data_IF_210858789803
#
_entry.id   IF_210858789803
#
_cell.length_a   1.000
_cell.length_b   1.000
_cell.length_c   1.000
_cell.angle_alpha   90.00
_cell.angle_beta   90.00
_cell.angle_gamma   90.00
#
_symmetry.space_group_name_H-M   'P 1'
#
loop_
_entity.id
_entity.type
_entity.pdbx_description
1 polymer ?
#
# COMPACT_ATOMS: atom_id res chain seq x y z
N UNK A 1 -1.54 -32.79 9.52
CA UNK A 1 -2.26 -32.10 9.39
C UNK A 1 -1.85 -31.32 10.57
N UNK A 2 -0.97 -30.20 9.75
CA UNK A 2 -0.05 -29.21 9.64
C UNK A 2 -0.60 -28.05 10.27
N UNK A 3 -0.70 -27.57 11.70
CA UNK A 3 -1.17 -26.11 11.60
C UNK A 3 -0.57 -25.25 11.75
N UNK A 4 -1.40 -24.69 10.32
CA UNK A 4 -0.42 -23.39 9.95
C UNK A 4 -0.61 -22.59 10.06
N UNK A 5 -0.10 -21.23 10.16
CA UNK A 5 0.61 -19.56 10.66
C UNK A 5 -0.61 -18.75 10.88
N UNK A 6 -1.78 -19.12 10.74
CA UNK A 6 -3.51 -18.34 11.02
C UNK A 6 -3.21 -18.57 12.36
N UNK A 7 -2.87 -19.56 12.85
CA UNK A 7 -3.17 -19.47 14.67
C UNK A 7 -2.83 -17.87 15.36
N UNK A 8 -2.20 -17.16 15.09
CA UNK A 8 -2.43 -15.82 15.20
C UNK A 8 -2.63 -14.43 14.18
N UNK A 9 -3.08 -15.08 13.46
CA UNK A 9 -4.15 -14.33 12.25
C UNK A 9 -5.37 -13.77 13.31
N UNK A 10 -6.07 -12.18 13.28
CA UNK A 10 -7.11 -11.74 13.88
C UNK A 10 -8.64 -12.15 13.38
N UNK A 11 -9.08 -13.12 14.48
CA UNK A 11 -10.69 -13.37 14.28
C UNK A 11 -11.51 -12.79 14.12
N UNK A 12 -11.46 -10.93 14.18
CA UNK A 12 -12.07 -9.90 13.80
C UNK A 12 -11.36 -9.26 12.83
N UNK A 13 -13.18 -8.79 11.51
CA UNK A 13 -12.92 -8.45 10.49
C UNK A 13 -12.05 -6.85 10.27
N UNK A 14 -12.57 -6.36 11.42
CA UNK A 14 -11.88 -5.09 11.25
C UNK A 14 -10.33 -4.97 11.48
N UNK A 15 -10.00 -5.58 12.88
CA UNK A 15 -8.30 -6.18 12.46
C UNK A 15 -7.51 -6.73 11.57
N UNK A 16 -8.34 -7.47 10.78
CA UNK A 16 -7.68 -7.91 9.41
C UNK A 16 -7.68 -6.81 8.61
N UNK A 17 -8.65 -6.34 8.39
CA UNK A 17 -8.57 -5.02 7.70
C UNK A 17 -7.56 -3.70 8.11
N UNK A 18 -7.36 -3.28 9.22
CA UNK A 18 -6.15 -2.46 9.72
C UNK A 18 -5.27 -3.23 9.78
N UNK A 19 -4.81 -4.55 9.90
CA UNK A 19 -3.49 -5.19 9.22
C UNK A 19 -2.96 -5.38 8.12
N UNK A 20 -4.11 -5.44 7.32
CA UNK A 20 -3.97 -5.54 5.63
C UNK A 20 -3.41 -4.17 5.28
N UNK A 21 -4.09 -2.95 5.85
CA UNK A 21 -3.81 -1.76 5.26
C UNK A 21 -1.98 -1.83 5.63
N UNK A 22 -2.05 -1.56 6.96
CA UNK A 22 -0.76 -1.68 7.42
C UNK A 22 0.76 -2.13 6.58
N UNK A 23 0.13 -3.67 6.36
CA UNK A 23 1.45 -4.33 5.64
C UNK A 23 1.19 -3.99 4.25
N UNK A 24 0.19 -3.39 3.72
CA UNK A 24 0.25 -3.06 2.22
C UNK A 24 1.25 -1.59 2.23
N UNK A 25 1.08 -0.87 3.27
CA UNK A 25 1.53 0.42 2.79
C UNK A 25 3.28 0.19 3.45
N UNK A 26 3.36 -0.74 4.39
CA UNK A 26 5.34 -1.50 4.47
C UNK A 26 5.90 -1.51 3.46
N UNK A 27 4.85 -2.77 2.53
CA UNK A 27 5.09 -2.81 1.53
C UNK A 27 5.66 -1.78 0.40
N UNK A 28 4.94 -1.01 0.89
CA UNK A 28 4.77 0.18 -0.39
C UNK A 28 6.39 1.01 0.05
N UNK A 29 6.22 1.10 1.68
CA UNK A 29 7.73 1.67 1.88
C UNK A 29 9.02 1.16 1.91
N UNK A 30 9.51 0.04 2.00
CA UNK A 30 10.00 -0.74 2.02
C UNK A 30 10.74 -1.25 0.78
N UNK A 31 9.61 -1.64 0.01
CA UNK A 31 10.04 -2.74 -1.33
C UNK A 31 9.95 -1.67 -2.70
N UNK A 32 8.64 -0.91 -2.55
CA UNK A 32 8.87 0.06 -3.68
C UNK A 32 9.28 1.19 -3.43
N UNK A 33 9.31 2.03 -2.80
CA UNK A 33 10.52 3.17 -2.64
C UNK A 33 11.56 2.41 -2.39
N UNK A 34 12.16 1.44 -1.62
CA UNK A 34 13.47 0.98 -1.55
C UNK A 34 14.10 0.49 -2.71
N UNK A 35 13.00 0.05 -4.14
CA UNK A 35 13.41 -0.09 -5.21
C UNK A 35 13.27 1.38 -6.04
N UNK A 36 13.01 1.81 -5.99
CA UNK A 36 12.87 3.08 -6.78
C UNK A 36 14.29 3.97 -6.66
N UNK A 37 14.48 4.06 -4.99
CA UNK A 37 15.78 5.09 -4.58
C UNK A 37 17.12 4.31 -4.95
N UNK A 38 17.06 2.87 -5.07
CA UNK A 38 18.50 2.31 -5.76
C UNK A 38 18.51 2.23 -6.93
N UNK A 39 17.72 3.00 -7.64
CA UNK A 39 17.86 3.60 -9.14
C UNK A 39 17.88 4.68 -9.32
N UNK A 40 18.45 6.00 -7.97
CA UNK A 40 19.12 6.84 -8.43
C UNK A 40 20.44 6.79 -8.33
N UNK A 41 21.23 7.72 -9.91
CA UNK A 41 22.24 7.82 -10.15
C UNK A 41 23.15 7.69 -9.13
N UNK A 42 23.93 6.59 -9.00
CA UNK A 42 24.98 7.40 -7.98
C UNK A 42 26.11 8.32 -7.98
N UNK A 43 26.31 8.44 -9.06
CA UNK A 43 26.94 9.96 -9.68
C UNK A 43 26.23 11.25 -9.26
N UNK A 44 24.74 10.80 -9.23
CA UNK A 44 23.98 12.71 -8.45
C UNK A 44 24.62 13.16 -7.45
N UNK A 45 24.24 14.53 -8.04
CA UNK A 45 24.72 15.46 -6.36
C UNK A 45 23.71 15.40 -5.63
N UNK A 46 24.08 15.87 -4.38
CA UNK A 46 23.23 16.05 -3.52
C UNK A 46 21.66 16.35 -3.72
N UNK A 47 21.63 17.56 -4.23
CA UNK A 47 20.53 17.83 -4.68
C UNK A 47 19.53 17.41 -5.34
N UNK A 48 20.15 16.48 -6.44
CA UNK A 48 19.29 16.29 -7.65
C UNK A 48 19.31 14.59 -6.49
N UNK A 49 20.01 14.45 -5.78
CA UNK A 49 19.39 13.01 -4.94
C UNK A 49 17.73 13.23 -4.10
N UNK A 50 18.07 14.20 -3.41
CA UNK A 50 17.03 15.02 -2.49
C UNK A 50 15.85 15.09 -2.91
N UNK A 51 15.97 15.73 -4.38
CA UNK A 51 14.89 16.10 -5.24
C UNK A 51 14.33 14.86 -6.04
N UNK A 52 14.82 13.98 -6.43
CA UNK A 52 14.36 12.72 -7.20
C UNK A 52 13.81 11.75 -5.97
N UNK A 53 14.50 11.51 -4.90
CA UNK A 53 13.26 11.00 -3.35
C UNK A 53 12.72 12.17 -2.96
N UNK A 54 12.66 13.23 -3.03
CA UNK A 54 10.87 13.79 -2.82
C UNK A 54 10.42 13.78 -3.66
N UNK A 55 10.35 12.88 -4.57
CA UNK A 55 9.21 12.93 -6.58
C UNK A 55 8.95 11.21 -6.47
N UNK A 56 9.71 10.39 -5.91
CA UNK A 56 9.50 9.41 -5.56
C UNK A 56 8.43 9.16 -4.18
N UNK A 57 8.46 10.06 -3.33
CA UNK A 57 7.35 10.20 -2.04
C UNK A 57 6.41 10.70 -2.95
N UNK A 58 5.98 11.90 -3.28
CA UNK A 58 5.13 12.50 -3.43
C UNK A 58 4.18 11.87 -4.78
N UNK A 59 5.64 10.64 -5.49
CA UNK A 59 4.33 9.91 -6.32
C UNK A 59 4.04 9.00 -6.00
N UNK A 60 4.50 8.37 -4.77
CA UNK A 60 3.53 7.06 -3.90
C UNK A 60 2.49 7.68 -3.28
N UNK A 61 2.39 8.82 -2.72
CA UNK A 61 1.60 9.58 -1.77
C UNK A 61 0.46 9.63 -2.81
N UNK A 62 0.60 10.28 -4.13
CA UNK A 62 -0.49 10.76 -5.33
C UNK A 62 -1.24 9.52 -5.58
N UNK A 63 -0.44 8.53 -5.91
CA UNK A 63 -0.69 6.94 -6.41
C UNK A 63 -2.03 6.54 -5.23
N UNK A 64 -1.59 6.54 -4.13
CA UNK A 64 -2.88 6.41 -2.47
C UNK A 64 -3.78 7.48 -2.68
N UNK A 65 -3.41 8.65 -3.21
CA UNK A 65 -4.62 9.12 -3.02
C UNK A 65 -5.91 8.82 -4.39
N UNK A 66 -5.50 8.07 -5.10
CA UNK A 66 -5.64 7.48 -6.72
C UNK A 66 -6.81 6.78 -6.16
N UNK A 67 -5.88 5.47 -5.29
CA UNK A 67 -6.70 4.29 -4.80
C UNK A 67 -7.71 4.71 -3.86
N UNK A 68 -7.37 5.93 -2.66
CA UNK A 68 -8.71 6.33 -1.79
C UNK A 68 -9.77 7.11 -2.45
N UNK A 69 -9.64 7.67 -3.20
CA UNK A 69 -10.83 8.14 -4.47
C UNK A 69 -10.63 9.45 -4.01
N UNK A 70 -9.80 9.69 -3.87
CA UNK A 70 -9.64 11.44 -3.49
C UNK A 70 -8.91 12.31 -4.73
N UNK A 71 -8.42 11.24 -5.45
CA UNK A 71 -8.42 11.71 -7.04
C UNK A 71 -9.73 11.09 -8.02
N UNK A 72 -10.23 12.23 -8.29
CA UNK A 72 -11.58 12.17 -9.44
C UNK A 72 -11.12 11.76 -10.64
N UNK A 73 -11.62 10.26 -11.55
CA UNK A 73 -11.07 9.72 -12.16
C UNK A 73 -12.36 9.96 -13.12
N UNK A 74 -12.83 10.71 -13.77
CA UNK A 74 -13.96 11.20 -15.31
C UNK A 74 -13.31 9.88 -15.98
N UNK A 75 -14.28 9.16 -17.01
CA UNK A 75 -14.69 8.75 -17.82
C UNK A 75 -15.22 9.53 -19.38
N UNK A 76 -16.14 10.37 -18.68
CA UNK A 76 -16.97 11.40 -19.83
C UNK A 76 -17.72 12.26 -18.75
N UNK A 77 -18.60 13.11 -19.44
CA UNK A 77 -19.81 13.89 -18.63
C UNK A 77 -20.45 13.12 -17.39
N UNK A 78 -20.67 12.08 -17.11
CA UNK A 78 -21.80 11.53 -16.82
C UNK A 78 -21.19 10.29 -15.72
N UNK A 79 -20.24 9.28 -15.87
CA UNK A 79 -19.40 8.62 -15.50
C UNK A 79 -18.06 8.59 -15.00
N UNK A 80 -17.74 8.07 -13.59
CA UNK A 80 -16.35 7.78 -13.41
C UNK A 80 -16.28 6.75 -13.24
N UNK A 81 -14.30 6.74 -12.90
CA UNK A 81 -14.28 5.00 -12.39
C UNK A 81 -13.58 5.32 -11.35
N UNK A 82 -13.17 4.30 -10.35
CA UNK A 82 -12.74 3.87 -9.03
C UNK A 82 -11.84 2.39 -9.19
N UNK A 83 -10.98 3.18 -8.12
CA UNK A 83 -9.84 1.89 -7.92
C UNK A 83 -9.91 0.85 -7.19
N UNK A 84 -10.03 0.03 -7.19
CA UNK A 84 -9.88 -0.85 -5.81
C UNK A 84 -8.67 -1.38 -5.56
N UNK A 85 -8.06 -1.33 -4.16
CA UNK A 85 -7.19 -1.71 -3.95
C UNK A 85 -7.71 -3.66 -2.98
N UNK A 86 -7.32 -4.78 -3.29
CA UNK A 86 -7.48 -5.68 -2.71
C UNK A 86 -6.48 -6.49 -2.75
N UNK A 87 -6.44 -7.02 -1.08
CA UNK A 87 -5.67 -7.95 -0.43
C UNK A 87 -6.09 -9.48 -0.51
N UNK A 88 -5.65 -10.19 -1.16
CA UNK A 88 -6.37 -11.52 -1.19
C UNK A 88 -5.34 -12.78 -0.16
N UNK A 89 -5.84 -13.33 0.92
CA UNK A 89 -4.63 -14.01 1.63
C UNK A 89 -4.87 -15.65 1.13
N UNK A 90 -3.75 -16.29 0.60
CA UNK A 90 -3.40 -17.80 0.53
C UNK A 90 -3.05 -18.70 1.18
N UNK A 91 -3.32 -19.57 1.22
CA UNK A 91 -2.23 -20.60 1.55
C UNK A 91 -1.01 -20.75 0.58
N UNK A 92 0.30 -20.37 0.87
CA UNK A 92 1.10 -20.88 0.29
C UNK A 92 1.99 -21.75 -0.37
N UNK A 93 1.51 -22.70 0.16
CA UNK A 93 1.82 -24.20 0.35
C UNK A 93 0.69 -24.71 -1.10
N UNK A 94 -0.16 -24.65 -1.02
CA UNK A 94 -1.91 -25.02 -1.79
C UNK A 94 -2.10 -24.40 -2.69
N UNK A 95 -1.56 -22.80 -2.27
CA UNK A 95 -2.53 -21.72 -3.27
C UNK A 95 -3.81 -21.53 -3.31
N UNK A 96 -4.34 -22.69 -2.30
CA UNK A 96 -5.49 -22.21 -2.07
C UNK A 96 -6.18 -20.66 -1.20
N UNK A 97 -6.83 -20.08 -2.07
CA UNK A 97 -7.84 -18.86 -1.65
C UNK A 97 -8.32 -18.91 -0.64
N UNK A 98 -8.13 -18.14 0.82
CA UNK A 98 -8.81 -17.99 1.55
C UNK A 98 -9.27 -17.03 2.55
N UNK A 99 -9.22 -15.88 1.76
CA UNK A 99 -9.51 -14.34 2.18
C UNK A 99 -9.77 -13.59 0.99
N UNK A 100 -10.66 -12.44 1.24
CA UNK A 100 -10.69 -11.68 0.27
C UNK A 100 -10.92 -10.27 0.77
N UNK A 101 -9.81 -9.06 1.24
CA UNK A 101 -10.31 -7.95 2.06
C UNK A 101 -10.00 -6.70 0.84
N UNK A 102 -11.38 -5.80 0.84
CA UNK A 102 -11.33 -4.85 0.00
C UNK A 102 -10.26 -3.18 0.95
N UNK A 103 -9.21 -2.93 0.62
CA UNK A 103 -8.60 -2.03 1.37
C UNK A 103 -8.92 -0.28 0.39
N UNK A 104 -9.30 -0.23 -0.69
CA UNK A 104 -9.55 1.41 -1.08
C UNK A 104 -10.57 0.65 -1.47
N UNK A 105 -11.81 1.80 -2.10
CA UNK A 105 -11.44 3.32 -1.71
C UNK A 105 -11.85 3.67 -0.12
N UNK A 106 -12.53 3.09 0.45
CA UNK A 106 -12.90 3.28 1.97
C UNK A 106 -12.04 2.99 2.88
N UNK A 107 -10.84 3.37 2.32
CA UNK A 107 -9.34 2.71 2.72
C UNK A 107 -8.56 3.49 4.55
N UNK A 108 -9.93 3.98 5.47
CA UNK A 108 -9.49 4.70 6.24
C UNK A 108 -8.42 5.64 6.12
N UNK A 109 -8.20 6.40 5.11
CA UNK A 109 -7.29 6.91 4.39
C UNK A 109 -5.82 6.28 4.28
N UNK A 110 -5.52 5.31 3.65
CA UNK A 110 -4.46 4.59 3.27
C UNK A 110 -3.13 5.88 3.17
N UNK A 111 -3.56 7.15 2.30
CA UNK A 111 -2.87 8.07 2.34
C UNK A 111 -2.07 8.43 3.34
N UNK A 112 -3.56 8.62 4.73
CA UNK A 112 -3.41 9.13 5.92
C UNK A 112 -1.92 8.28 6.46
N UNK A 113 -2.12 7.09 6.36
CA UNK A 113 -1.16 6.40 7.37
C UNK A 113 0.35 6.51 6.78
N UNK A 114 0.49 7.44 5.63
CA UNK A 114 2.09 7.46 4.80
C UNK A 114 2.74 7.79 5.93
N UNK A 115 2.98 9.07 6.62
CA UNK A 115 3.44 9.45 7.59
C UNK A 115 3.97 8.41 8.44
N UNK A 116 3.24 7.89 9.47
CA UNK A 116 3.25 6.66 9.97
C UNK A 116 4.39 5.68 9.36
N UNK A 117 4.24 5.16 8.50
CA UNK A 117 5.35 4.45 7.66
C UNK A 117 6.40 4.90 7.68
N UNK A 118 6.59 6.16 6.60
CA UNK A 118 7.73 6.69 6.68
C UNK A 118 8.63 6.84 7.78
N UNK A 119 7.68 7.31 8.99
CA UNK A 119 8.33 7.37 11.01
C UNK A 119 8.82 6.03 11.22
N UNK A 120 8.29 5.01 10.56
CA UNK A 120 8.96 3.77 11.33
C UNK A 120 7.77 3.70 12.60
N UNK A 121 6.72 4.44 12.42
CA UNK A 121 5.70 4.32 14.15
C UNK A 121 4.80 2.96 13.88
N UNK A 122 4.45 2.00 12.83
CA UNK A 122 4.19 0.57 12.94
C UNK A 122 5.07 -0.37 13.14
N UNK A 123 4.89 -0.68 14.05
CA UNK A 123 5.70 -2.25 14.58
C UNK A 123 4.45 -3.01 15.06
#
# INVERSE_FOLDING_TARGET
MTESNYKNWPTDEHARWIRMGHFFGKTLMEEVKGHAKERIDPASSVEERLAAEKAIRDTLYGFMMLLDGVIDSPIDQDHGVEFALVARVFNQDTREYLEEIELAPDGDGLCMGIHMWEDGEFE
#
